data_IF_201497812107
#
_entry.id   IF_201497812107
#
_cell.length_a   1.000
_cell.length_b   1.000
_cell.length_c   1.000
_cell.angle_alpha   90.00
_cell.angle_beta   90.00
_cell.angle_gamma   90.00
#
_symmetry.space_group_name_H-M   'P 1'
#
loop_
_entity.id
_entity.type
_entity.pdbx_description
1 polymer ?
#
# COMPACT_ATOMS: atom_id res chain seq x y z
N UNK A 1 5.89 16.48 -57.26
CA UNK A 1 6.40 17.38 -57.84
C UNK A 1 6.84 18.88 -56.86
N UNK A 2 8.10 18.62 -56.09
CA UNK A 2 8.71 19.75 -55.95
C UNK A 2 9.18 20.61 -57.06
N UNK A 3 9.52 22.12 -57.01
CA UNK A 3 10.50 22.53 -56.03
C UNK A 3 10.14 23.97 -55.42
N UNK A 4 11.63 23.65 -54.37
CA UNK A 4 12.15 25.11 -54.37
C UNK A 4 12.49 25.75 -52.95
N UNK A 5 14.39 24.80 -52.56
CA UNK A 5 14.32 25.74 -50.99
C UNK A 5 15.41 26.45 -50.96
N UNK A 6 15.99 26.61 -50.07
CA UNK A 6 16.27 28.00 -49.17
C UNK A 6 17.47 29.19 -49.88
N UNK A 7 18.24 29.77 -48.77
CA UNK A 7 18.79 29.49 -48.16
C UNK A 7 18.78 30.81 -46.89
N UNK A 8 19.25 30.90 -45.61
CA UNK A 8 20.71 30.70 -45.45
C UNK A 8 21.29 30.91 -43.89
N UNK A 9 22.11 30.06 -43.03
CA UNK A 9 22.70 30.48 -42.03
C UNK A 9 23.93 31.55 -42.09
N UNK A 10 24.13 32.08 -41.19
CA UNK A 10 25.61 31.82 -40.71
C UNK A 10 26.51 31.82 -39.48
N UNK A 11 27.23 30.83 -39.14
CA UNK A 11 27.94 30.61 -37.96
C UNK A 11 29.49 31.26 -37.48
N UNK A 12 29.18 31.64 -36.43
CA UNK A 12 30.78 31.73 -35.87
C UNK A 12 30.29 31.51 -34.25
N UNK A 13 30.86 30.45 -33.64
CA UNK A 13 32.45 30.18 -33.24
C UNK A 13 33.45 30.61 -32.30
N UNK A 14 33.51 30.47 -31.35
CA UNK A 14 35.21 30.67 -30.14
C UNK A 14 35.15 30.85 -29.12
N UNK A 15 35.62 30.59 -27.91
CA UNK A 15 36.89 30.67 -27.35
C UNK A 15 36.66 30.28 -25.83
N UNK A 16 37.06 29.21 -25.77
CA UNK A 16 38.02 28.90 -24.04
C UNK A 16 39.09 29.71 -24.21
N UNK A 17 39.48 30.10 -23.06
CA UNK A 17 40.62 30.18 -22.15
C UNK A 17 40.72 29.96 -20.72
N UNK A 18 41.48 29.58 -19.98
CA UNK A 18 41.61 29.14 -18.51
C UNK A 18 42.57 30.47 -17.68
N UNK A 19 42.58 30.61 -16.71
CA UNK A 19 43.14 31.52 -15.73
C UNK A 19 43.47 31.18 -13.99
N UNK A 20 44.13 30.59 -13.70
CA UNK A 20 44.73 30.33 -12.33
C UNK A 20 45.19 31.69 -11.86
N UNK A 21 45.10 31.59 -10.31
CA UNK A 21 45.72 32.25 -8.86
C UNK A 21 46.41 33.93 -9.12
N UNK A 22 45.83 34.40 -8.30
CA UNK A 22 46.58 35.21 -7.19
C UNK A 22 46.03 35.62 -6.45
N UNK A 23 46.15 35.68 -4.71
CA UNK A 23 47.29 35.49 -3.93
C UNK A 23 47.89 37.12 -3.42
N UNK A 24 47.05 37.15 -1.97
CA UNK A 24 47.76 38.21 -1.19
C UNK A 24 46.91 38.06 0.59
N UNK A 25 47.86 37.26 1.30
CA UNK A 25 48.35 37.83 2.33
C UNK A 25 48.31 39.25 3.16
N UNK A 26 47.24 38.94 4.42
CA UNK A 26 47.01 39.78 5.21
C UNK A 26 46.91 38.95 7.22
N UNK A 27 47.86 39.03 7.34
CA UNK A 27 48.05 38.33 8.64
C UNK A 27 47.98 39.67 9.83
N UNK A 28 47.20 39.62 10.59
CA UNK A 28 47.48 40.28 12.02
C UNK A 28 46.96 39.57 13.55
N UNK A 29 47.92 39.56 14.52
CA UNK A 29 47.56 38.30 15.20
C UNK A 29 46.37 38.75 16.44
N UNK A 30 45.41 38.25 16.93
CA UNK A 30 44.87 38.69 18.40
C UNK A 30 44.92 37.46 19.10
N UNK A 31 45.89 37.11 20.17
CA UNK A 31 45.53 36.11 20.62
C UNK A 31 44.69 36.43 21.55
N UNK A 32 43.07 35.80 21.80
CA UNK A 32 42.70 35.72 22.97
C UNK A 32 42.61 33.84 23.53
N UNK A 33 42.79 33.73 24.32
CA UNK A 33 43.04 32.62 25.08
C UNK A 33 41.34 32.24 25.86
N UNK A 34 40.59 31.42 25.69
CA UNK A 34 39.32 31.05 26.08
C UNK A 34 39.02 29.82 25.87
N UNK A 35 39.38 28.88 27.22
CA UNK A 35 39.14 27.47 27.24
C UNK A 35 37.35 27.75 26.52
N UNK A 36 36.50 26.62 26.48
CA UNK A 36 35.99 25.92 26.10
C UNK A 36 35.63 24.62 25.80
N UNK A 37 35.04 23.71 26.35
CA UNK A 37 35.42 22.11 26.38
C UNK A 37 34.21 21.90 25.16
N UNK A 38 34.51 21.27 23.80
CA UNK A 38 33.83 20.78 23.20
C UNK A 38 32.96 19.57 23.41
N UNK A 39 31.94 19.67 23.91
CA UNK A 39 31.30 18.46 24.41
C UNK A 39 30.93 17.66 22.91
N UNK A 40 31.67 16.55 22.59
CA UNK A 40 31.15 15.80 21.43
C UNK A 40 29.89 15.43 21.63
N UNK A 41 29.06 15.81 20.60
CA UNK A 41 27.69 15.59 21.00
C UNK A 41 28.02 14.31 19.86
N UNK A 42 27.41 13.02 20.82
CA UNK A 42 27.65 12.03 20.35
C UNK A 42 26.58 11.36 18.71
N UNK A 43 27.05 11.17 18.19
CA UNK A 43 26.56 10.87 16.03
C UNK A 43 25.30 10.03 16.31
N UNK A 44 24.59 9.10 17.78
CA UNK A 44 24.02 8.43 17.49
C UNK A 44 22.38 8.93 17.60
N UNK A 45 22.57 10.26 18.22
CA UNK A 45 21.04 11.03 17.72
C UNK A 45 20.33 11.39 16.73
N UNK A 46 21.17 11.48 15.91
CA UNK A 46 20.17 11.56 14.41
C UNK A 46 19.06 10.38 13.96
N UNK A 47 19.56 8.85 14.81
CA UNK A 47 18.61 7.65 14.19
C UNK A 47 17.59 7.46 15.22
N UNK A 48 16.37 8.42 15.36
CA UNK A 48 15.41 7.93 15.41
C UNK A 48 13.93 8.06 15.60
N UNK A 49 14.05 9.40 15.28
CA UNK A 49 12.86 10.05 14.87
C UNK A 49 11.96 9.41 13.53
N UNK A 50 12.42 9.07 12.50
CA UNK A 50 11.76 8.58 11.50
C UNK A 50 11.19 7.34 11.80
N UNK A 51 12.03 6.41 12.58
CA UNK A 51 12.01 4.91 12.74
C UNK A 51 10.66 4.86 13.99
N UNK A 52 11.21 5.59 15.02
CA UNK A 52 9.59 5.68 15.51
C UNK A 52 8.43 6.21 15.53
N UNK A 53 7.75 6.91 14.64
CA UNK A 53 7.57 7.79 13.23
C UNK A 53 6.50 6.61 12.84
N UNK A 54 7.61 5.70 12.01
CA UNK A 54 6.90 4.55 11.33
C UNK A 54 6.49 3.46 11.76
N UNK A 55 7.44 2.86 13.15
CA UNK A 55 6.69 2.40 14.40
C UNK A 55 5.61 2.37 14.97
N UNK A 56 5.02 4.01 14.98
CA UNK A 56 4.01 4.83 15.87
C UNK A 56 2.87 4.43 14.40
N UNK A 57 2.59 4.61 13.45
CA UNK A 57 2.02 4.55 12.42
C UNK A 57 2.12 2.57 11.99
N UNK A 58 2.63 1.91 12.03
CA UNK A 58 2.26 0.73 12.20
C UNK A 58 1.29 0.59 13.27
N UNK A 59 1.60 0.34 14.79
CA UNK A 59 0.53 0.33 15.86
C UNK A 59 -0.27 0.72 15.26
N UNK A 60 -0.86 2.07 15.21
CA UNK A 60 -1.55 2.41 14.98
C UNK A 60 -2.86 2.03 14.05
N UNK A 61 -2.05 1.68 12.80
CA UNK A 61 -3.05 0.92 11.59
C UNK A 61 -3.44 -0.60 12.39
N UNK A 62 -2.69 -1.14 13.33
CA UNK A 62 -2.84 -2.71 13.77
C UNK A 62 -3.90 -2.27 14.92
N UNK A 63 -3.58 -1.64 15.95
CA UNK A 63 -4.79 -1.06 16.67
C UNK A 63 -6.09 -0.97 15.69
N UNK A 64 -6.24 0.17 15.30
CA UNK A 64 -7.36 0.63 14.37
C UNK A 64 -7.73 -0.57 13.17
N UNK A 65 -7.07 -1.45 12.84
CA UNK A 65 -8.25 -3.12 12.39
C UNK A 65 -8.23 -3.57 13.31
N UNK A 66 -8.06 -3.98 14.57
CA UNK A 66 -8.05 -4.59 15.33
C UNK A 66 -9.85 -3.80 16.18
N UNK A 67 -9.85 -2.57 16.12
CA UNK A 67 -11.23 -1.84 16.55
C UNK A 67 -12.09 -1.89 15.72
N UNK A 68 -11.48 -1.74 13.86
CA UNK A 68 -12.84 -2.12 13.20
C UNK A 68 -13.50 -3.15 13.00
N UNK A 69 -12.48 -4.40 13.23
CA UNK A 69 -12.66 -5.60 13.24
C UNK A 69 -14.06 -6.10 14.12
N UNK A 70 -13.88 -5.17 15.53
CA UNK A 70 -14.36 -6.08 16.56
C UNK A 70 -16.13 -5.26 16.77
N UNK A 71 -16.00 -3.43 16.30
CA UNK A 71 -16.43 -2.86 16.80
C UNK A 71 -17.27 -2.18 15.27
N UNK A 72 -16.53 -2.23 14.00
CA UNK A 72 -17.47 -1.89 12.68
C UNK A 72 -17.23 -0.23 12.68
N UNK A 73 -18.49 -0.01 12.43
CA UNK A 73 -18.33 1.54 12.23
C UNK A 73 -18.00 2.55 13.51
N UNK A 74 -18.79 1.74 14.46
CA UNK A 74 -18.65 2.30 15.58
C UNK A 74 -17.57 2.39 16.53
N UNK A 75 -15.88 1.93 16.16
CA UNK A 75 -15.27 1.99 16.46
C UNK A 75 -14.56 3.28 17.10
N UNK A 76 -13.88 3.39 18.33
CA UNK A 76 -13.65 4.64 19.31
C UNK A 76 -11.96 4.78 18.44
N UNK A 77 -11.79 5.87 18.03
CA UNK A 77 -10.36 6.65 17.73
C UNK A 77 -9.46 6.75 19.22
N UNK A 78 -9.95 7.58 19.93
CA UNK A 78 -9.35 7.63 21.28
C UNK A 78 -9.03 6.42 21.93
N UNK A 79 -9.82 5.30 22.21
CA UNK A 79 -9.29 3.83 22.42
C UNK A 79 -8.32 3.08 21.28
N UNK A 80 -8.26 3.54 20.39
CA UNK A 80 -7.49 3.08 19.38
C UNK A 80 -5.75 3.66 19.50
N UNK A 81 -5.87 5.21 19.88
CA UNK A 81 -4.48 5.94 19.71
C UNK A 81 -3.88 5.65 21.24
N UNK A 82 -5.02 5.19 22.51
CA UNK A 82 -4.83 4.64 23.88
C UNK A 82 -4.04 3.24 23.55
N UNK A 83 -4.63 2.46 23.10
CA UNK A 83 -4.09 1.17 22.49
C UNK A 83 -2.97 1.03 22.03
N UNK A 84 -2.38 1.97 21.01
CA UNK A 84 -1.35 2.45 20.26
C UNK A 84 -0.31 2.71 20.75
N UNK A 85 -0.80 3.06 21.93
CA UNK A 85 0.19 4.17 23.17
C UNK A 85 0.55 5.85 22.75
N UNK A 86 -0.23 6.23 21.92
CA UNK A 86 -0.01 7.53 21.39
C UNK A 86 -1.46 8.34 21.50
N UNK A 87 -0.85 10.04 22.07
CA UNK A 87 -1.69 11.02 21.90
C UNK A 87 -2.77 10.66 20.98
N UNK A 88 -4.51 10.78 21.19
CA UNK A 88 -4.96 11.43 20.25
C UNK A 88 -4.84 12.72 19.10
N UNK A 89 -4.17 13.44 18.98
CA UNK A 89 -3.13 14.28 18.56
C UNK A 89 -2.52 13.91 17.78
N UNK A 90 -1.52 13.06 18.16
CA UNK A 90 -0.79 12.77 16.97
C UNK A 90 -1.20 11.39 16.04
N UNK A 91 -2.45 10.78 16.64
CA UNK A 91 -3.26 9.66 15.26
C UNK A 91 -3.78 10.42 14.35
N UNK A 92 -4.37 11.58 14.94
CA UNK A 92 -4.50 12.79 14.02
C UNK A 92 -3.65 14.04 13.21
N UNK A 93 -2.50 13.89 13.39
CA UNK A 93 -1.41 14.13 12.95
C UNK A 93 -1.06 13.27 11.95
N UNK A 94 -0.93 11.82 11.86
CA UNK A 94 -0.82 10.69 10.96
C UNK A 94 -2.15 10.56 9.99
N UNK A 95 -3.08 10.56 10.31
CA UNK A 95 -4.63 10.36 9.89
C UNK A 95 -5.71 11.34 10.15
N UNK A 96 -5.52 12.48 9.55
CA UNK A 96 -6.27 14.00 9.61
C UNK A 96 -7.53 13.63 9.92
N UNK A 97 -8.23 12.25 9.05
CA UNK A 97 -9.48 12.23 9.40
C UNK A 97 -10.02 10.59 9.53
N UNK A 98 -10.95 9.75 9.87
CA UNK A 98 -10.90 8.89 9.84
C UNK A 98 -11.08 7.72 8.63
N UNK A 99 -11.25 8.70 7.33
CA UNK A 99 -11.09 7.67 5.95
C UNK A 99 -9.77 7.54 6.14
N UNK A 100 -9.01 8.32 6.37
CA UNK A 100 -7.21 7.97 6.27
C UNK A 100 -7.15 7.17 6.81
N UNK A 101 -7.28 6.74 7.90
CA UNK A 101 -7.17 6.21 8.98
C UNK A 101 -7.53 4.59 8.25
N UNK A 102 -8.59 4.72 7.53
CA UNK A 102 -9.59 3.40 7.16
C UNK A 102 -8.91 3.17 5.61
N UNK A 103 -8.25 3.80 5.20
CA UNK A 103 -7.31 3.85 3.85
C UNK A 103 -5.96 2.92 4.23
N UNK A 104 -5.37 3.52 5.10
CA UNK A 104 -4.52 2.88 5.83
C UNK A 104 -4.28 1.66 6.00
N UNK A 105 -5.57 1.17 7.16
CA UNK A 105 -6.20 -0.10 6.97
C UNK A 105 -6.16 -1.04 6.03
N UNK A 106 -6.75 -0.50 5.20
CA UNK A 106 -7.53 -1.07 4.36
C UNK A 106 -6.35 -1.39 3.25
N UNK A 107 -5.13 -0.83 2.87
CA UNK A 107 -4.07 -1.08 2.38
C UNK A 107 -3.13 -2.23 2.77
N UNK A 108 -2.84 -1.90 4.36
CA UNK A 108 -2.17 -3.03 5.42
C UNK A 108 -2.66 -4.67 4.65
N UNK A 109 -4.30 -4.24 5.03
CA UNK A 109 -4.75 -5.63 4.50
C UNK A 109 -4.58 -6.26 3.23
N UNK A 110 -5.08 -5.73 1.98
CA UNK A 110 -4.43 -5.88 1.00
C UNK A 110 -2.68 -6.24 0.85
N UNK A 111 -2.04 -5.37 1.66
CA UNK A 111 -0.44 -5.94 1.71
C UNK A 111 -0.29 -7.50 2.12
N UNK A 112 -0.68 -7.75 2.98
CA UNK A 112 -1.44 -9.65 3.58
C UNK A 112 -1.72 -9.96 2.62
N UNK A 113 -2.61 -10.07 1.56
CA UNK A 113 -2.80 -10.41 0.64
C UNK A 113 -2.18 -10.79 -0.10
N UNK A 114 -1.34 -9.47 -0.47
CA UNK A 114 -0.36 -10.06 -1.86
C UNK A 114 1.08 -10.59 -0.96
N UNK A 115 0.88 -10.18 -0.07
CA UNK A 115 2.14 -11.45 0.81
C UNK A 115 1.89 -12.95 0.38
N UNK A 116 0.43 -13.34 0.90
CA UNK A 116 -0.08 -14.35 0.54
C UNK A 116 0.01 -15.16 -0.77
N UNK A 117 -0.55 -14.26 -1.38
CA UNK A 117 -0.24 -14.35 -3.29
C UNK A 117 1.26 -15.14 -3.45
N UNK A 118 2.18 -14.11 -3.21
CA UNK A 118 3.74 -14.20 -3.29
C UNK A 118 4.01 -15.71 -2.36
N UNK A 119 3.54 -16.22 -0.77
CA UNK A 119 4.08 -17.45 -0.72
C UNK A 119 3.10 -18.70 -1.11
N UNK A 120 1.99 -18.39 -1.53
CA UNK A 120 1.41 -19.65 -2.45
C UNK A 120 1.57 -19.46 -3.92
N UNK A 121 2.24 -18.53 -4.50
CA UNK A 121 3.08 -19.03 -5.76
C UNK A 121 4.29 -20.30 -6.21
N UNK A 122 4.67 -20.40 -4.58
CA UNK A 122 5.62 -21.86 -4.55
C UNK A 122 4.90 -23.13 -4.09
N UNK A 123 3.19 -23.41 -3.77
CA UNK A 123 2.65 -24.07 -3.65
C UNK A 123 2.92 -25.74 -4.99
N UNK A 124 2.69 -26.93 -4.51
CA UNK A 124 3.02 -27.69 -5.13
C UNK A 124 1.40 -27.86 -6.10
N UNK A 125 0.41 -27.38 -5.54
CA UNK A 125 -1.08 -27.18 -5.86
C UNK A 125 -1.80 -26.50 -6.71
N UNK A 126 -1.47 -25.81 -7.81
CA UNK A 126 -1.61 -24.85 -8.20
C UNK A 126 -3.18 -24.24 -7.93
N UNK A 127 -3.93 -24.92 -8.40
CA UNK A 127 -5.79 -24.79 -8.30
C UNK A 127 -5.82 -23.92 -6.54
N UNK A 128 -5.39 -25.63 -5.94
CA UNK A 128 -5.72 -25.61 -4.22
C UNK A 128 -5.05 -23.79 -4.17
N UNK A 129 -3.92 -23.47 -4.87
CA UNK A 129 -3.01 -21.77 -4.09
C UNK A 129 -4.18 -21.18 -4.48
N UNK A 130 -4.36 -21.02 -5.61
CA UNK A 130 -5.88 -19.98 -6.04
C UNK A 130 -6.80 -19.92 -5.33
N UNK A 131 -7.35 -21.28 -5.04
CA UNK A 131 -8.53 -21.31 -4.18
C UNK A 131 -8.58 -20.95 -2.50
N UNK A 132 -7.26 -20.95 -2.25
CA UNK A 132 -6.46 -20.61 -0.92
C UNK A 132 -6.48 -18.96 -0.89
N UNK A 133 -6.16 -18.58 -1.81
CA UNK A 133 -5.84 -17.00 -1.91
C UNK A 133 -7.26 -16.28 -1.97
N UNK A 134 -8.05 -16.59 -2.93
CA UNK A 134 -9.61 -16.25 -3.54
C UNK A 134 -10.09 -16.21 -1.81
N UNK A 135 -10.35 -17.52 -1.26
CA UNK A 135 -10.82 -17.65 0.29
C UNK A 135 -10.20 -16.53 1.36
N UNK A 136 -8.73 -16.39 1.17
CA UNK A 136 -8.58 -15.11 2.16
C UNK A 136 -8.83 -13.62 1.71
N UNK A 137 -8.90 -13.68 0.65
CA UNK A 137 -10.15 -12.07 -0.01
C UNK A 137 -11.65 -12.21 0.78
N UNK A 138 -11.99 -12.99 0.20
CA UNK A 138 -13.54 -13.52 0.98
C UNK A 138 -13.37 -12.72 2.19
N UNK A 139 -12.90 -13.63 3.27
CA UNK A 139 -12.54 -13.27 4.93
C UNK A 139 -12.09 -11.86 4.98
N UNK A 140 -10.81 -11.58 4.61
CA UNK A 140 -11.01 -9.76 4.53
C UNK A 140 -11.75 -9.05 4.40
N UNK A 141 -12.47 -9.13 2.97
CA UNK A 141 -13.78 -8.33 2.98
C UNK A 141 -14.70 -8.30 3.69
N UNK A 142 -15.19 -9.23 4.88
CA UNK A 142 -16.04 -9.46 5.71
C UNK A 142 -15.57 -8.78 6.85
N UNK A 143 -14.33 -8.48 6.92
CA UNK A 143 -13.85 -7.52 8.74
C UNK A 143 -14.02 -6.59 8.07
N UNK A 144 -13.84 -6.23 6.54
CA UNK A 144 -13.93 -4.05 6.78
C UNK A 144 -14.70 -3.75 5.96
N UNK A 145 -16.04 -4.54 5.52
CA UNK A 145 -17.12 -4.27 5.01
C UNK A 145 -18.43 -2.99 5.55
N UNK A 146 -18.57 -2.98 6.45
CA UNK A 146 -19.28 -1.88 7.55
C UNK A 146 -18.09 -0.58 7.40
N UNK A 147 -17.25 -0.87 7.05
CA UNK A 147 -16.08 0.42 7.02
C UNK A 147 -16.15 0.95 5.15
N UNK A 148 -16.19 -0.29 4.40
CA UNK A 148 -16.21 0.05 2.78
C UNK A 148 -17.56 0.77 2.66
N UNK A 149 -18.95 0.41 3.17
CA UNK A 149 -19.75 1.66 3.25
C UNK A 149 -19.54 3.24 3.78
N UNK A 150 -18.85 3.34 4.49
CA UNK A 150 -18.16 4.69 5.21
C UNK A 150 -17.33 5.20 4.32
N UNK A 151 -16.52 4.30 3.53
CA UNK A 151 -15.53 4.75 2.54
C UNK A 151 -16.19 5.13 1.21
N UNK A 152 -17.66 4.45 0.56
CA UNK A 152 -17.91 4.68 -0.59
C UNK A 152 -18.52 5.85 -0.43
N UNK A 153 -19.63 6.30 0.73
CA UNK A 153 -20.32 7.32 0.72
C UNK A 153 -19.87 8.40 0.85
N UNK A 154 -18.08 8.49 0.77
CA UNK A 154 -17.74 9.93 0.92
C UNK A 154 -17.15 10.35 -0.30
N UNK A 155 -17.17 9.47 -1.22
CA UNK A 155 -17.05 9.71 -2.40
C UNK A 155 -17.64 10.67 -3.64
N UNK A 156 -16.60 11.91 -3.70
CA UNK A 156 -16.56 12.72 -4.79
C UNK A 156 -14.90 13.42 -5.07
N UNK A 157 -14.01 12.61 -4.16
CA UNK A 157 -13.01 13.59 -4.66
C UNK A 157 -11.37 12.48 -4.15
N UNK A 158 -11.95 11.49 -4.11
CA UNK A 158 -9.95 10.82 -4.04
C UNK A 158 -10.17 9.53 -5.15
N UNK A 159 -9.22 9.36 -5.45
CA UNK A 159 -8.89 8.09 -6.12
C UNK A 159 -7.92 7.42 -5.05
N UNK A 160 -9.06 6.86 -4.63
CA UNK A 160 -9.23 6.28 -3.10
C UNK A 160 -7.96 5.02 -2.96
N UNK A 161 -7.85 4.62 -1.63
CA UNK A 161 -7.17 3.48 -1.34
C UNK A 161 -7.55 2.20 -2.30
N UNK A 162 -8.94 1.98 -2.42
CA UNK A 162 -8.93 0.83 -3.39
C UNK A 162 -8.63 1.29 -4.79
N UNK A 163 -8.15 2.35 -5.41
CA UNK A 163 -7.61 2.11 -6.78
C UNK A 163 -6.67 2.02 -6.75
N UNK A 164 -5.57 2.34 -5.82
CA UNK A 164 -4.02 1.79 -5.67
C UNK A 164 -3.93 0.25 -5.54
N UNK A 165 -5.32 -0.10 -4.68
CA UNK A 165 -4.57 -1.66 -4.92
C UNK A 165 -5.43 -2.59 -5.49
N UNK A 166 -6.09 -2.09 -6.69
CA UNK A 166 -6.86 -2.52 -7.70
C UNK A 166 -5.63 -3.41 -8.50
N UNK A 167 -4.63 -2.87 -8.62
CA UNK A 167 -3.55 -3.30 -9.57
C UNK A 167 -2.65 -4.18 -9.49
N UNK A 168 -2.31 -3.97 -8.29
CA UNK A 168 -1.07 -5.03 -7.49
C UNK A 168 -2.26 -6.29 -7.12
N UNK A 169 -3.26 -6.08 -6.62
CA UNK A 169 -4.16 -7.22 -6.79
C UNK A 169 -4.51 -7.86 -7.85
N UNK A 170 -4.67 -7.49 -8.89
CA UNK A 170 -4.98 -7.94 -10.37
C UNK A 170 -4.07 -8.78 -10.65
N UNK A 171 -2.69 -8.17 -10.53
CA UNK A 171 -1.22 -8.83 -11.05
C UNK A 171 -0.67 -10.18 -9.89
N UNK A 172 -0.99 -10.16 -9.00
CA UNK A 172 -1.01 -11.59 -7.96
C UNK A 172 -2.22 -12.32 -8.01
N UNK A 173 -3.39 -11.79 -8.61
CA UNK A 173 -4.52 -13.13 -9.05
C UNK A 173 -3.80 -13.53 -10.33
N UNK A 174 -3.50 -12.96 -10.99
CA UNK A 174 -2.98 -13.46 -12.72
C UNK A 174 -2.06 -14.44 -12.26
N UNK A 175 -0.75 -13.74 -11.51
CA UNK A 175 0.23 -14.71 -11.53
C UNK A 175 -0.32 -16.19 -10.80
N UNK A 176 -0.96 -16.40 -9.96
CA UNK A 176 -1.69 -17.65 -9.19
C UNK A 176 -2.80 -18.03 -10.06
N UNK A 177 -3.43 -17.47 -11.15
CA UNK A 177 -4.56 -17.84 -12.14
C UNK A 177 -3.48 -18.77 -13.73
N UNK A 178 -2.80 -18.17 -13.48
CA UNK A 178 -1.86 -18.60 -14.71
C UNK A 178 -1.13 -19.73 -14.74
N UNK A 179 -0.71 -19.80 -13.43
CA UNK A 179 -0.29 -21.23 -12.72
C UNK A 179 -1.25 -22.23 -12.73
N UNK A 180 -2.23 -21.89 -12.32
CA UNK A 180 -3.83 -23.43 -12.14
C UNK A 180 -3.88 -23.39 -13.53
N UNK A 181 -3.49 -22.25 -14.57
CA UNK A 181 -4.22 -22.81 -15.66
C UNK A 181 -3.11 -23.66 -16.79
N UNK A 182 -1.84 -23.52 -16.29
CA UNK A 182 -0.65 -23.93 -17.08
C UNK A 182 -1.16 -25.20 -16.74
N UNK A 183 -1.00 -25.35 -15.75
CA UNK A 183 -1.41 -27.01 -14.68
C UNK A 183 -2.72 -27.54 -15.48
N UNK A 184 -3.33 -27.76 -16.09
CA UNK A 184 -4.60 -27.74 -16.76
C UNK A 184 -5.63 -28.24 -15.87
N UNK A 185 -5.39 -27.03 -14.51
CA UNK A 185 -6.79 -27.43 -13.75
C UNK A 185 -8.08 -26.20 -13.53
N UNK A 186 -7.40 -25.46 -14.22
CA UNK A 186 -8.87 -24.12 -14.42
C UNK A 186 -9.09 -24.07 -16.11
N UNK A 187 -10.17 -23.88 -16.81
CA UNK A 187 -10.18 -23.54 -17.81
C UNK A 187 -9.31 -21.98 -18.52
N UNK A 188 -8.71 -22.32 -19.45
CA UNK A 188 -8.06 -21.06 -20.26
C UNK A 188 -8.97 -19.60 -20.54
N UNK A 189 -9.95 -19.78 -20.76
CA UNK A 189 -10.80 -18.82 -20.53
C UNK A 189 -11.20 -17.18 -19.43
N UNK A 190 -11.44 -18.75 -18.58
CA UNK A 190 -11.18 -17.89 -16.81
C UNK A 190 -10.32 -16.22 -16.65
N UNK A 191 -11.19 -15.92 -16.60
CA UNK A 191 -10.03 -14.22 -16.20
C UNK A 191 -10.33 -13.97 -14.74
N UNK A 192 -8.85 -13.37 -14.14
CA UNK A 192 -8.92 -12.91 -12.52
C UNK A 192 -10.05 -11.70 -12.08
N UNK A 193 -10.48 -11.02 -13.72
CA UNK A 193 -11.23 -10.08 -13.01
C UNK A 193 -12.40 -10.35 -12.81
N UNK A 194 -13.08 -11.55 -13.67
CA UNK A 194 -14.28 -11.98 -13.18
C UNK A 194 -14.02 -12.56 -11.77
N UNK A 195 -13.03 -13.70 -11.36
CA UNK A 195 -12.93 -13.96 -10.14
C UNK A 195 -12.64 -13.17 -9.47
N UNK A 196 -12.23 -12.06 -9.39
CA UNK A 196 -12.28 -11.11 -7.92
C UNK A 196 -13.58 -9.96 -8.28
N UNK A 197 -13.99 -9.96 -9.01
CA UNK A 197 -15.85 -9.45 -9.30
C UNK A 197 -16.80 -10.33 -8.05
N UNK A 198 -16.51 -12.39 -8.64
CA UNK A 198 -17.41 -12.55 -7.82
C UNK A 198 -16.93 -12.93 -6.86
N UNK A 199 -15.79 -13.10 -6.45
CA UNK A 199 -15.92 -13.15 -4.72
C UNK A 199 -15.83 -12.01 -3.52
N UNK A 200 -15.86 -10.74 -4.52
CA UNK A 200 -16.53 -9.52 -4.09
C UNK A 200 -18.16 -9.65 -3.78
N UNK A 201 -18.73 -10.50 -5.16
CA UNK A 201 -20.02 -10.42 -4.92
C UNK A 201 -20.18 -11.50 -3.84
N UNK A 202 -19.74 -12.48 -3.52
CA UNK A 202 -19.63 -13.66 -2.49
C UNK A 202 -19.90 -12.98 -1.13
N UNK A 203 -18.83 -12.43 -1.14
CA UNK A 203 -18.43 -11.52 0.54
C UNK A 203 -19.45 -10.45 0.59
N UNK A 204 -20.24 -10.15 -0.28
CA UNK A 204 -21.45 -9.07 -0.11
C UNK A 204 -22.77 -10.21 0.35
N UNK A 205 -23.18 -11.49 -0.15
CA UNK A 205 -24.04 -11.87 -0.10
C UNK A 205 -24.40 -12.74 1.36
N UNK A 206 -22.54 -13.05 2.05
CA UNK A 206 -22.66 -13.43 3.40
C UNK A 206 -23.14 -12.66 4.02
N UNK A 207 -21.94 -11.59 3.82
CA UNK A 207 -22.47 -10.12 4.95
C UNK A 207 -23.91 -10.19 4.95
N UNK A 208 -24.91 -9.64 4.35
CA UNK A 208 -26.64 -9.85 4.52
C UNK A 208 -27.11 -11.14 5.16
N UNK A 209 -26.18 -12.23 5.26
CA UNK A 209 -26.97 -13.17 5.79
C UNK A 209 -26.01 -14.06 7.27
N UNK A 210 -25.66 -13.39 7.90
CA UNK A 210 -25.07 -13.57 8.94
C UNK A 210 -25.34 -14.47 10.54
N UNK A 211 -26.42 -15.19 9.83
CA UNK A 211 -27.16 -16.54 10.27
C UNK A 211 -26.21 -17.57 9.59
N UNK A 212 -25.45 -17.35 8.55
CA UNK A 212 -25.13 -18.28 7.17
C UNK A 212 -23.26 -18.58 7.13
N UNK A 213 -22.70 -18.21 8.12
CA UNK A 213 -21.38 -18.50 8.55
C UNK A 213 -20.71 -19.44 7.01
N UNK A 214 -21.20 -20.14 6.76
CA UNK A 214 -20.64 -21.34 5.40
C UNK A 214 -21.29 -20.62 4.40
N UNK A 215 -22.27 -19.40 4.14
CA UNK A 215 -22.49 -19.55 2.90
C UNK A 215 -21.38 -18.71 1.69
N UNK A 216 -20.43 -17.94 2.07
CA UNK A 216 -19.25 -17.58 1.58
C UNK A 216 -18.30 -18.56 0.85
N UNK A 217 -18.15 -19.70 1.62
CA UNK A 217 -17.34 -20.99 1.41
C UNK A 217 -17.71 -22.07 -0.18
N UNK A 218 -19.29 -22.07 0.27
CA UNK A 218 -20.28 -22.94 -0.08
C UNK A 218 -20.43 -21.96 -1.64
N UNK A 219 -20.63 -20.86 -1.45
CA UNK A 219 -20.84 -20.16 -2.58
C UNK A 219 -19.53 -20.14 -4.02
N UNK A 220 -18.31 -20.08 -3.18
CA UNK A 220 -17.15 -19.94 -4.04
C UNK A 220 -16.71 -21.51 -4.45
N UNK A 221 -16.82 -22.37 -3.43
CA UNK A 221 -17.09 -23.99 -3.55
C UNK A 221 -17.98 -24.07 -5.23
N UNK A 222 -19.33 -23.50 -5.39
CA UNK A 222 -20.32 -24.12 -6.73
C UNK A 222 -19.33 -23.47 -7.62
N UNK A 223 -19.04 -21.99 -7.60
CA UNK A 223 -18.08 -21.48 -8.09
C UNK A 223 -16.93 -22.05 -9.01
N UNK A 224 -15.92 -22.24 -8.26
CA UNK A 224 -15.04 -22.59 -8.34
C UNK A 224 -14.94 -24.81 -9.20
N UNK A 225 -16.19 -24.90 -8.50
CA UNK A 225 -16.43 -26.35 -9.56
C UNK A 225 -16.71 -26.55 -10.78
N UNK A 226 -17.32 -25.13 -11.08
CA UNK A 226 -17.70 -24.93 -12.29
C UNK A 226 -16.78 -24.76 -13.23
N UNK A 227 -15.41 -24.17 -13.22
CA UNK A 227 -14.51 -23.20 -13.42
C UNK A 227 -13.43 -24.66 -13.69
N UNK A 228 -13.14 -25.50 -13.26
CA UNK A 228 -12.76 -26.91 -13.42
C UNK A 228 -12.59 -27.50 -14.61
N UNK A 229 -11.69 -27.63 -15.61
CA UNK A 229 -11.27 -28.29 -16.85
C UNK A 229 -11.83 -29.60 -17.27
#
# INVERSE_FOLDING_TARGET
>A
MDPSGPPGVPFVRGGILDGSRYGGRGQVDVMVVATSQETAEDPATVRPMRADARRNHARLVAEARAAFAAYGADASLEDVARRAGVGIGTLYRHFPNRHALLGAVFADAVSDLLARARELLDDPQPCTALVTWLRAIITHAGEYRGLSRALMSATRDDASALARCSGPMHEAGSALLARAQSAGAVRPDVSIGDLLQLTNAIALAAEETPEEPELADRLLTLTLRGLKA
#
